data_IF_409020560077
#
_entry.id   IF_409020560077
#
_cell.length_a   1.000
_cell.length_b   1.000
_cell.length_c   1.000
_cell.angle_alpha   90.00
_cell.angle_beta   90.00
_cell.angle_gamma   90.00
#
_symmetry.space_group_name_H-M   'P 1'
#
loop_
_entity.id
_entity.type
_entity.pdbx_description
1 polymer ?
#
# COMPACT_ATOMS: atom_id res chain seq x y z
N UNK A 1 -0.94 17.72 -10.98
CA UNK A 1 -0.41 17.61 -9.48
C UNK A 1 -0.73 17.07 -9.24
N UNK A 2 0.43 15.92 -8.67
CA UNK A 2 0.18 14.31 -7.83
C UNK A 2 0.28 15.17 -6.13
N UNK A 3 0.23 14.10 -5.52
CA UNK A 3 -0.62 14.38 -4.16
C UNK A 3 0.55 13.54 -3.61
N UNK A 4 1.59 13.95 -2.75
CA UNK A 4 2.73 13.30 -1.56
C UNK A 4 2.35 13.78 -0.17
N UNK A 5 2.73 12.45 0.47
CA UNK A 5 2.26 12.26 1.43
C UNK A 5 2.99 10.95 2.60
N UNK A 6 3.23 11.53 4.04
CA UNK A 6 4.23 10.32 4.55
C UNK A 6 3.67 10.38 5.79
N UNK A 7 2.99 8.87 6.42
CA UNK A 7 2.25 8.79 7.57
C UNK A 7 2.25 7.31 8.05
N UNK A 8 2.94 7.50 9.47
CA UNK A 8 3.63 6.81 10.53
C UNK A 8 1.98 6.12 11.19
N UNK A 9 1.70 4.90 11.06
CA UNK A 9 0.55 4.95 12.62
C UNK A 9 1.67 3.91 13.32
N UNK A 10 1.01 4.89 14.53
CA UNK A 10 1.47 3.99 16.04
C UNK A 10 0.59 4.16 16.95
N UNK A 11 0.43 3.25 17.79
CA UNK A 11 -0.24 3.30 19.52
C UNK A 11 -1.89 3.71 18.86
N UNK A 12 -2.30 3.52 17.14
CA UNK A 12 -3.73 3.21 17.03
C UNK A 12 -3.58 5.38 16.39
N UNK A 13 -3.05 6.39 16.25
CA UNK A 13 -2.86 7.36 15.78
C UNK A 13 -1.81 7.16 14.35
N UNK A 14 -2.28 8.15 13.43
CA UNK A 14 -1.44 8.44 12.51
C UNK A 14 -1.04 9.71 12.87
N UNK A 15 0.48 9.63 12.53
CA UNK A 15 1.09 11.01 12.51
C UNK A 15 1.55 10.93 10.77
N UNK A 16 2.03 12.41 10.26
CA UNK A 16 2.04 12.85 9.29
C UNK A 16 3.79 13.39 9.33
N UNK A 17 4.66 12.29 8.45
CA UNK A 17 6.00 13.04 8.85
C UNK A 17 6.50 13.67 7.99
N UNK A 18 7.05 14.65 7.92
CA UNK A 18 8.10 15.14 7.48
C UNK A 18 9.11 14.64 6.87
N UNK A 19 9.53 15.78 5.23
CA UNK A 19 10.29 14.77 4.19
C UNK A 19 11.90 14.95 4.98
N UNK A 20 12.33 13.18 5.03
CA UNK A 20 13.21 13.12 5.58
C UNK A 20 13.44 12.41 6.76
N UNK A 21 11.92 12.38 7.48
CA UNK A 21 11.60 12.18 8.98
C UNK A 21 11.47 10.71 9.05
N UNK A 22 12.02 9.72 9.93
CA UNK A 22 12.38 8.43 9.82
C UNK A 22 11.08 7.45 10.30
N UNK A 23 10.59 6.60 10.18
CA UNK A 23 9.56 5.63 10.20
C UNK A 23 9.54 5.65 11.55
N UNK A 24 8.18 5.01 12.44
CA UNK A 24 8.15 4.45 13.53
C UNK A 24 9.64 3.30 14.04
N UNK A 25 9.98 3.62 14.98
CA UNK A 25 10.70 2.42 15.77
C UNK A 25 10.07 1.84 16.33
N UNK A 26 8.89 1.51 17.06
CA UNK A 26 8.15 0.69 17.87
C UNK A 26 7.53 0.02 17.29
N UNK A 27 7.22 -1.61 17.42
CA UNK A 27 6.76 -2.88 16.60
C UNK A 27 5.41 -3.06 17.49
N UNK A 28 4.15 -3.19 17.05
CA UNK A 28 3.56 -3.07 15.39
C UNK A 28 4.01 -1.83 14.85
N UNK A 29 4.26 -2.17 13.57
CA UNK A 29 4.49 -0.74 13.26
C UNK A 29 3.53 -0.59 11.28
N UNK A 30 3.24 0.38 10.67
CA UNK A 30 2.85 0.78 9.57
C UNK A 30 3.19 2.03 9.22
N UNK A 31 3.69 2.20 8.09
CA UNK A 31 4.46 3.72 7.31
C UNK A 31 4.05 3.10 5.54
N UNK A 32 2.91 4.73 5.30
CA UNK A 32 2.48 4.69 3.94
C UNK A 32 3.09 6.25 3.52
N UNK A 33 3.62 5.59 2.62
CA UNK A 33 4.48 6.47 1.89
C UNK A 33 3.97 7.27 0.46
N UNK A 34 2.57 8.10 0.07
CA UNK A 34 2.28 8.15 -1.46
C UNK A 34 3.06 9.27 -2.15
N UNK A 35 3.65 9.24 -3.50
CA UNK A 35 4.25 9.70 -4.17
C UNK A 35 3.74 9.75 -5.80
N UNK A 36 3.27 10.90 -5.95
CA UNK A 36 2.69 11.82 -7.41
C UNK A 36 1.36 11.63 -7.57
N UNK A 37 0.51 10.59 -6.44
CA UNK A 37 -0.51 9.86 -7.14
C UNK A 37 -0.78 8.74 -7.54
N UNK A 38 -0.02 8.61 -7.51
CA UNK A 38 0.51 6.59 -9.23
C UNK A 38 1.26 5.84 -7.78
N UNK A 39 1.88 6.35 -7.14
CA UNK A 39 2.70 5.05 -6.01
C UNK A 39 2.23 5.12 -4.85
N UNK A 40 2.10 3.90 -3.60
CA UNK A 40 2.09 4.01 -2.70
C UNK A 40 3.00 3.26 -1.78
N UNK A 41 3.52 3.03 -1.32
CA UNK A 41 4.75 2.25 -0.48
C UNK A 41 4.18 1.89 0.96
N UNK A 42 3.82 0.72 0.90
CA UNK A 42 3.26 0.40 2.15
C UNK A 42 4.18 -0.92 3.02
N UNK A 43 4.79 0.32 3.96
CA UNK A 43 6.04 -0.54 4.99
C UNK A 43 5.67 -1.03 6.07
N UNK A 44 5.95 -1.88 6.75
CA UNK A 44 4.91 -2.31 7.94
C UNK A 44 6.11 -3.27 8.58
N UNK A 45 5.94 -3.59 10.17
CA UNK A 45 6.55 -4.39 11.31
C UNK A 45 5.86 -4.84 12.36
N UNK A 46 6.18 -5.77 13.47
CA UNK A 46 7.23 -6.43 13.07
C UNK A 46 6.79 -7.41 11.76
N UNK A 47 7.26 -7.89 10.99
CA UNK A 47 6.95 -8.81 9.89
C UNK A 47 6.95 -9.95 9.89
N UNK A 48 5.82 -10.95 9.45
CA UNK A 48 6.11 -11.93 9.30
C UNK A 48 7.16 -12.60 8.92
N UNK A 49 8.25 -13.68 8.95
CA UNK A 49 9.47 -13.66 8.31
C UNK A 49 10.18 -12.46 7.47
N UNK A 50 9.79 -10.92 8.45
CA UNK A 50 10.61 -10.26 8.99
C UNK A 50 10.93 -8.85 8.62
N UNK A 51 10.67 -8.57 7.24
CA UNK A 51 10.16 -6.92 6.53
C UNK A 51 9.61 -6.91 5.39
N UNK A 52 9.09 -5.99 4.61
CA UNK A 52 8.37 -6.03 4.19
C UNK A 52 8.04 -4.38 2.99
N UNK A 53 7.81 -4.67 1.90
CA UNK A 53 7.13 -3.20 1.01
C UNK A 53 6.44 -3.40 0.25
N UNK A 54 5.11 -3.19 0.32
CA UNK A 54 4.26 -3.89 -0.82
C UNK A 54 3.71 -2.21 -1.32
N UNK A 55 3.22 -2.37 -2.87
CA UNK A 55 2.68 -1.39 -3.21
C UNK A 55 1.27 -1.54 -3.84
N UNK A 56 0.96 -0.14 -3.84
CA UNK A 56 -0.52 0.16 -4.09
C UNK A 56 -0.27 1.13 -5.66
N UNK A 57 -1.41 1.05 -6.63
CA UNK A 57 -1.33 1.77 -7.35
C UNK A 57 -0.02 1.12 -8.46
N UNK A 58 1.03 1.76 -9.13
CA UNK A 58 2.09 1.36 -9.41
C UNK A 58 3.16 0.43 -8.53
N UNK A 59 3.62 -0.30 -9.39
CA UNK A 59 5.40 -0.49 -8.66
C UNK A 59 6.47 0.90 -8.72
N UNK A 60 7.36 0.97 -8.49
CA UNK A 60 8.37 1.47 -9.13
C UNK A 60 8.75 1.34 -10.21
N UNK A 61 8.98 0.24 -10.42
CA UNK A 61 9.28 -0.56 -11.40
C UNK A 61 8.77 -0.64 -12.62
N UNK A 62 7.26 -0.53 -12.64
CA UNK A 62 6.48 -0.01 -13.58
C UNK A 62 5.86 1.72 -13.98
N UNK A 63 5.98 2.20 -13.05
CA UNK A 63 6.46 3.39 -13.07
C UNK A 63 7.21 4.36 -13.46
N UNK A 64 8.62 4.09 -13.30
CA UNK A 64 9.88 4.39 -13.76
C UNK A 64 10.38 3.53 -15.19
N UNK A 65 9.65 2.33 -15.52
CA UNK A 65 9.89 1.84 -16.80
C UNK A 65 11.44 1.06 -16.20
N UNK A 66 11.62 1.23 -15.17
CA UNK A 66 13.03 0.73 -14.71
C UNK A 66 13.11 -0.41 -13.80
N UNK A 67 13.38 -1.61 -14.12
CA UNK A 67 13.97 -3.26 -13.42
C UNK A 67 14.63 -2.85 -12.38
N UNK A 68 15.71 -1.33 -12.18
CA UNK A 68 15.99 -1.65 -10.82
C UNK A 68 15.60 -0.23 -9.52
N UNK A 69 14.92 0.54 -9.89
CA UNK A 69 13.30 0.98 -9.55
C UNK A 69 13.58 0.50 -7.99
N UNK A 70 13.03 -0.35 -7.62
CA UNK A 70 13.12 -1.42 -6.43
C UNK A 70 13.78 -3.09 -6.54
N UNK A 71 13.27 -3.32 -5.34
CA UNK A 71 13.29 -4.72 -5.51
C UNK A 71 12.10 -5.15 -5.97
N UNK A 72 12.23 -6.65 -6.95
CA UNK A 72 10.65 -7.22 -7.40
C UNK A 72 9.54 -7.42 -6.79
N UNK A 73 8.62 -7.66 -6.82
CA UNK A 73 7.66 -7.50 -6.14
C UNK A 73 7.04 -8.78 -5.76
N UNK A 74 6.60 -9.43 -4.58
CA UNK A 74 5.89 -10.60 -4.31
C UNK A 74 5.05 -10.32 -3.52
N UNK A 75 3.48 -10.09 -4.58
CA UNK A 75 2.33 -9.57 -3.82
C UNK A 75 2.02 -10.87 -3.21
N UNK A 76 2.43 -12.19 -3.18
CA UNK A 76 1.67 -13.35 -2.03
C UNK A 76 2.43 -13.24 -1.06
N UNK A 77 3.67 -13.12 -0.68
CA UNK A 77 4.54 -12.87 0.44
C UNK A 77 4.57 -11.62 1.36
N UNK A 78 3.68 -10.40 0.51
CA UNK A 78 3.20 -9.30 1.33
C UNK A 78 1.94 -9.47 1.62
N UNK A 79 1.05 -9.66 0.71
CA UNK A 79 -0.43 -9.79 1.17
C UNK A 79 -0.32 -11.12 2.35
N UNK A 80 0.72 -11.87 2.70
CA UNK A 80 1.05 -13.02 3.97
C UNK A 80 1.25 -12.13 4.66
N UNK A 81 2.63 -11.39 4.89
CA UNK A 81 2.97 -10.52 5.54
C UNK A 81 1.87 -9.30 6.82
N UNK A 82 1.64 -8.81 5.60
CA UNK A 82 0.30 -7.94 5.84
C UNK A 82 -0.83 -8.53 6.98
N UNK A 83 -1.16 -9.66 6.36
CA UNK A 83 -2.70 -9.95 7.16
C UNK A 83 -1.74 -10.56 8.30
N UNK A 84 -1.01 -11.22 8.13
CA UNK A 84 0.29 -11.04 10.10
C UNK A 84 0.30 -10.12 11.11
N UNK A 85 0.76 -8.73 10.07
CA UNK A 85 0.84 -7.86 10.57
C UNK A 85 -0.84 -6.92 11.43
N UNK A 86 -1.88 -7.62 10.60
CA UNK A 86 -3.32 -6.96 10.81
C UNK A 86 -3.60 -8.11 12.12
N UNK A 87 -3.65 -9.23 12.33
CA UNK A 87 -3.72 -10.19 13.33
C UNK A 87 -3.11 -10.11 14.55
N UNK A 88 -1.91 -9.58 14.23
CA UNK A 88 -1.04 -8.55 15.72
C UNK A 88 -1.81 -7.57 16.04
N UNK A 89 -2.15 -6.32 14.98
CA UNK A 89 -2.93 -5.30 15.92
C UNK A 89 -3.95 -5.29 15.90
N UNK A 90 -5.00 -6.36 15.85
CA UNK A 90 -6.35 -6.96 16.12
C UNK A 90 -6.68 -8.08 16.63
N UNK A 91 -6.71 -7.82 18.30
CA UNK A 91 -6.78 -9.31 19.25
C UNK A 91 -8.14 -10.13 18.74
N UNK A 92 -8.08 -11.20 18.76
CA UNK A 92 -9.81 -11.78 18.03
C UNK A 92 -10.12 -11.26 17.11
N UNK A 93 -9.17 -10.56 16.13
CA UNK A 93 -9.85 -10.23 14.60
C UNK A 93 -9.88 -11.79 13.73
N UNK A 94 -10.84 -12.40 13.02
CA UNK A 94 -11.15 -13.43 12.56
C UNK A 94 -10.10 -14.23 11.47
N UNK A 95 -11.19 -14.45 10.31
CA UNK A 95 -10.13 -15.36 9.83
C UNK A 95 -8.68 -14.47 8.63
N UNK A 96 -7.38 -14.72 9.12
CA UNK A 96 -6.43 -14.47 8.59
C UNK A 96 -6.32 -14.60 7.16
N UNK A 97 -6.57 -15.58 6.47
CA UNK A 97 -6.51 -16.26 5.23
C UNK A 97 -7.39 -15.66 4.45
N UNK A 98 -8.83 -15.03 4.82
CA UNK A 98 -9.76 -14.33 4.10
C UNK A 98 -8.96 -13.09 4.24
N UNK A 99 -8.35 -12.33 5.58
CA UNK A 99 -7.69 -11.04 5.11
C UNK A 99 -6.56 -11.04 3.96
N UNK A 100 -5.54 -12.23 3.90
CA UNK A 100 -4.77 -11.81 2.86
C UNK A 100 -5.40 -11.74 1.66
N UNK A 101 -6.38 -12.83 1.41
CA UNK A 101 -7.23 -12.68 0.30
C UNK A 101 -7.46 -11.23 -0.05
N UNK A 102 -8.38 -10.75 0.53
CA UNK A 102 -8.61 -9.42 0.96
C UNK A 102 -7.49 -7.99 0.16
N UNK A 103 -6.43 -8.59 0.81
CA UNK A 103 -5.32 -7.06 0.69
C UNK A 103 -4.86 -8.24 -0.32
N UNK A 104 -4.53 -9.04 -1.06
CA UNK A 104 -3.74 -8.96 -2.00
C UNK A 104 -4.17 -8.31 -3.28
N UNK A 105 -6.09 -8.40 -3.03
CA UNK A 105 -6.83 -7.80 -4.28
C UNK A 105 -6.16 -6.14 -4.63
N UNK A 106 -5.70 -5.45 -3.55
CA UNK A 106 -5.19 -4.24 -3.27
C UNK A 106 -3.78 -4.02 -3.91
N UNK A 107 -2.93 -5.06 -3.98
CA UNK A 107 -1.53 -4.88 -4.13
C UNK A 107 -0.85 -4.69 -5.58
N UNK A 108 -0.28 -3.90 -6.12
CA UNK A 108 0.60 -3.63 -7.55
C UNK A 108 1.65 -5.30 -7.37
N UNK A 109 1.74 -5.59 -8.63
CA UNK A 109 2.69 -5.68 -9.11
C UNK A 109 3.17 -5.76 -10.10
N UNK A 110 4.65 -5.92 -10.35
CA UNK A 110 5.28 -5.45 -11.21
C UNK A 110 5.50 -6.18 -12.52
N UNK A 111 4.52 -5.00 -13.58
CA UNK A 111 4.20 -5.50 -15.15
C UNK A 111 5.85 -5.55 -16.08
N UNK A 112 5.08 -6.10 -16.78
CA UNK A 112 6.00 -6.46 -18.42
C UNK A 112 5.67 -5.00 -18.92
N UNK A 113 6.46 -4.11 -19.21
CA UNK A 113 6.21 -2.72 -20.15
C UNK A 113 6.07 -3.42 -21.74
N UNK A 114 6.49 -4.38 -22.19
CA UNK A 114 6.29 -5.38 -23.45
C UNK A 114 4.68 -5.69 -23.64
N UNK A 115 4.24 -5.87 -22.56
CA UNK A 115 2.70 -6.36 -22.57
C UNK A 115 1.86 -5.42 -21.79
N UNK A 116 2.25 -4.02 -21.26
CA UNK A 116 1.43 -3.05 -20.66
C UNK A 116 0.42 -2.76 -21.69
N UNK A 117 -0.58 -2.45 -21.92
CA UNK A 117 -1.43 -1.53 -23.41
C UNK A 117 -2.40 -1.26 -22.06
N UNK A 118 -2.65 -0.10 -22.20
CA UNK A 118 -3.18 0.83 -21.59
C UNK A 118 -5.29 0.75 -22.65
N UNK A 119 -6.37 0.35 -21.67
CA UNK A 119 -7.37 0.27 -22.77
C UNK A 119 -7.88 1.35 -22.79
N UNK A 120 -7.42 1.86 -23.86
CA UNK A 120 -7.79 3.29 -24.53
C UNK A 120 -9.36 3.25 -24.80
N UNK A 121 -10.32 2.01 -25.01
CA UNK A 121 -11.63 2.03 -24.83
C UNK A 121 -12.25 1.77 -23.74
N UNK A 122 -11.90 2.08 -22.62
CA UNK A 122 -12.51 1.95 -21.15
C UNK A 122 -13.15 3.44 -20.95
N UNK A 123 -14.18 3.61 -21.25
CA UNK A 123 -15.52 4.96 -20.70
C UNK A 123 -14.66 5.70 -19.48
N UNK A 124 -13.75 6.82 -19.50
CA UNK A 124 -13.35 7.66 -18.43
C UNK A 124 -14.10 7.82 -17.19
N UNK A 125 -15.60 8.01 -17.26
CA UNK A 125 -16.53 7.90 -16.62
C UNK A 125 -17.09 6.87 -16.03
N UNK A 126 -16.39 5.67 -16.22
CA UNK A 126 -16.51 4.07 -15.81
C UNK A 126 -15.26 3.76 -14.97
N UNK A 127 -14.42 4.44 -14.97
CA UNK A 127 -12.75 4.06 -14.21
C UNK A 127 -12.86 4.79 -12.68
N UNK A 128 -13.15 3.42 -12.14
CA UNK A 128 -12.75 3.74 -10.71
C UNK A 128 -11.75 4.85 -10.41
N UNK A 129 -12.13 5.97 -9.34
CA UNK A 129 -11.00 6.75 -8.87
C UNK A 129 -9.94 5.94 -8.10
N UNK A 130 -10.17 5.11 -7.60
CA UNK A 130 -8.89 4.05 -7.22
C UNK A 130 -7.56 3.73 -7.90
N UNK A 131 -8.68 3.65 -9.31
CA UNK A 131 -7.72 3.03 -10.37
C UNK A 131 -7.11 4.54 -10.89
N UNK A 132 -7.15 5.49 -10.93
CA UNK A 132 -6.77 6.90 -11.36
C UNK A 132 -6.30 7.33 -10.12
N UNK A 133 -6.41 7.33 -8.79
CA UNK A 133 -5.62 7.87 -7.68
C UNK A 133 -5.45 7.40 -6.64
N UNK A 134 -3.84 7.07 -6.24
CA UNK A 134 -3.32 5.99 -4.94
C UNK A 134 -3.97 6.56 -3.88
N UNK A 135 -4.23 7.68 -3.52
CA UNK A 135 -4.52 7.69 -2.39
C UNK A 135 -6.04 7.36 -2.26
N UNK A 136 -6.55 7.17 -3.14
CA UNK A 136 -8.22 6.74 -3.26
C UNK A 136 -7.85 5.45 -2.53
N UNK A 137 -7.12 4.62 -3.18
CA UNK A 137 -7.07 3.37 -3.72
C UNK A 137 -6.65 2.91 -1.90
N UNK A 138 -5.33 3.78 -1.47
CA UNK A 138 -5.05 3.81 -0.25
C UNK A 138 -6.14 4.25 0.98
N UNK A 139 -6.67 5.05 0.67
CA UNK A 139 -7.63 5.19 1.54
C UNK A 139 -8.75 3.68 2.03
N UNK A 140 -8.93 3.42 0.73
CA UNK A 140 -9.64 2.11 0.69
C UNK A 140 -8.80 1.10 1.67
N UNK A 141 -7.51 0.68 1.17
CA UNK A 141 -6.71 -0.57 1.98
C UNK A 141 -6.70 -0.14 2.79
N UNK A 142 -6.62 0.81 3.76
CA UNK A 142 -6.31 1.19 5.20
C UNK A 142 -7.75 1.14 5.86
N UNK A 143 -8.82 1.23 5.36
CA UNK A 143 -10.60 0.95 5.62
C UNK A 143 -10.26 -0.65 5.77
N UNK A 144 -9.79 -1.04 4.78
CA UNK A 144 -9.83 -2.91 4.70
C UNK A 144 -9.23 -3.67 6.17
N UNK A 145 -7.63 -2.44 6.41
CA UNK A 145 -7.13 -2.88 7.21
C UNK A 145 -8.13 -2.39 8.52
N UNK A 146 -9.22 -2.31 8.68
CA UNK A 146 -10.12 -1.32 10.37
C UNK A 146 -9.19 -0.83 11.02
N UNK A 147 -8.45 0.65 10.01
CA UNK A 147 -7.51 1.67 10.77
C UNK A 147 -8.36 2.52 10.29
N UNK A 148 -7.96 3.70 11.27
CA UNK A 148 -8.38 5.08 10.59
C UNK A 148 -7.76 5.31 9.72
N UNK A 149 -8.53 6.87 9.36
CA UNK A 149 -7.78 7.36 7.73
C UNK A 149 -6.86 8.78 8.34
N UNK A 150 -5.36 8.97 7.69
CA UNK A 150 -4.67 10.35 8.03
C UNK A 150 -6.18 11.53 7.74
N UNK A 151 -5.75 12.32 8.32
CA UNK A 151 -6.63 13.72 7.89
C UNK A 151 -7.01 14.12 6.03
N UNK A 152 -5.76 13.98 6.12
CA UNK A 152 -5.11 14.26 4.50
C UNK A 152 -5.65 13.16 2.98
N UNK A 153 -5.82 12.26 4.16
CA UNK A 153 -6.29 10.93 2.47
C UNK A 153 -7.95 10.96 3.11
N UNK A 154 -8.88 12.07 4.31
CA UNK A 154 -10.09 11.67 4.59
C UNK A 154 -11.19 12.06 3.26
#
# INVERSE_FOLDING_TARGET
MGFFGTFAFEHGEWKTLSEGELPPLAEPSLWIDVHDSDITSVVYAPPGPGSGVAYLGMTPRTYFENPNASDPTDVLREASGLAAWWALTHPGAGDVVAKQAEILGFLAEDEDPDTFEWDESEDIDDIDDAEVFVEVKTARFLAALGLPLPNELR
#
